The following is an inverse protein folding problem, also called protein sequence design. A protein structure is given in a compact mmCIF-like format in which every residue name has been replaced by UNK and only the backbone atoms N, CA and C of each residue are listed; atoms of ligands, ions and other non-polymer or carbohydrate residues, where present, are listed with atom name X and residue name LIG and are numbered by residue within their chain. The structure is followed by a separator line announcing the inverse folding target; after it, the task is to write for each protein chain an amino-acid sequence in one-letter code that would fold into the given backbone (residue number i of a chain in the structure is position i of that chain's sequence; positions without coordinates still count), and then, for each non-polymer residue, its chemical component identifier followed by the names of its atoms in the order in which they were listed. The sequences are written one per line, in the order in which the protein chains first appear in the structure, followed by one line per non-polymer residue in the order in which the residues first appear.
data_IF_042071901363
#
_entry.id   IF_042071901363
#
_cell.length_a   1.000
_cell.length_b   1.000
_cell.length_c   1.000
_cell.angle_alpha   90.00
_cell.angle_beta   90.00
_cell.angle_gamma   90.00
#
_symmetry.space_group_name_H-M   'P 1'
#
loop_
_entity.id
_entity.type
_entity.pdbx_description
1 polymer ?
#
# COMPACT_ATOMS: atom_id res chain seq x y z
N UNK A 1 7.78 -3.95 20.86
CA UNK A 1 6.36 -3.71 20.59
C UNK A 1 7.17 -2.31 19.71
N UNK A 2 6.81 -2.58 18.37
CA UNK A 2 7.05 -1.47 17.14
C UNK A 2 5.37 -1.18 16.85
N UNK A 3 5.53 0.14 17.21
CA UNK A 3 4.74 1.30 16.91
C UNK A 3 3.89 1.13 15.62
N UNK A 4 2.88 1.15 15.16
CA UNK A 4 2.13 1.21 14.27
C UNK A 4 2.61 2.36 13.67
N UNK A 5 2.79 3.29 12.69
CA UNK A 5 3.15 4.19 11.91
C UNK A 5 2.99 4.39 10.52
N UNK A 6 3.01 5.23 10.27
CA UNK A 6 3.01 6.16 8.90
C UNK A 6 3.99 7.14 8.64
N UNK A 7 4.13 7.38 7.45
CA UNK A 7 5.61 8.31 7.51
C UNK A 7 5.81 8.72 5.97
N UNK A 8 5.95 10.19 5.13
CA UNK A 8 6.54 10.25 4.28
C UNK A 8 8.30 10.40 3.74
N UNK A 9 8.34 9.99 2.76
CA UNK A 9 10.01 10.03 2.96
C UNK A 9 9.94 11.79 2.58
N UNK A 10 11.36 12.26 3.35
CA UNK A 10 11.62 13.75 3.06
C UNK A 10 12.99 13.96 2.33
N UNK A 11 13.31 14.87 1.51
CA UNK A 11 14.23 15.41 1.02
C UNK A 11 15.92 15.54 1.63
N UNK A 12 15.63 15.69 2.51
CA UNK A 12 16.47 15.80 3.66
C UNK A 12 17.11 14.70 3.75
N UNK A 13 16.39 13.47 3.94
CA UNK A 13 16.94 12.11 3.70
C UNK A 13 17.52 11.55 2.85
N UNK A 14 18.12 11.93 1.78
CA UNK A 14 19.36 12.19 0.73
C UNK A 14 20.78 12.28 1.14
N UNK A 15 21.09 12.69 2.65
CA UNK A 15 22.18 12.94 2.95
C UNK A 15 22.57 11.97 4.63
N UNK A 16 23.07 11.31 4.23
CA UNK A 16 24.00 10.52 5.23
C UNK A 16 23.31 10.07 6.80
N UNK A 17 21.84 10.75 7.01
CA UNK A 17 21.47 10.15 8.12
C UNK A 17 20.47 9.19 7.92
N UNK A 18 20.22 8.32 6.64
CA UNK A 18 19.64 7.45 6.20
C UNK A 18 19.44 5.98 6.87
N UNK A 19 20.88 5.79 7.95
CA UNK A 19 21.00 4.62 8.36
C UNK A 19 20.73 4.05 9.31
N UNK A 20 19.70 4.74 9.91
CA UNK A 20 19.22 3.80 11.60
C UNK A 20 17.46 4.39 11.70
N UNK A 21 16.96 4.85 11.08
CA UNK A 21 15.40 5.16 11.33
C UNK A 21 14.63 4.09 10.02
N UNK A 22 15.17 4.74 8.56
CA UNK A 22 14.98 3.55 7.98
C UNK A 22 15.43 2.31 7.20
N UNK A 23 16.41 2.29 8.12
CA UNK A 23 16.92 0.47 8.06
C UNK A 23 16.48 -0.24 9.33
N UNK A 24 15.50 0.13 9.63
CA UNK A 24 14.61 -0.65 11.09
C UNK A 24 13.27 -0.62 9.88
N UNK A 25 13.01 0.29 9.50
CA UNK A 25 11.37 0.67 8.83
C UNK A 25 11.46 -0.62 7.41
N UNK A 26 12.44 -1.18 6.83
CA UNK A 26 12.73 -1.51 5.45
C UNK A 26 13.18 -3.20 5.48
N UNK A 27 13.59 -3.48 6.37
CA UNK A 27 14.14 -4.73 6.82
C UNK A 27 13.69 -5.97 5.98
N UNK A 28 12.34 -6.06 6.08
CA UNK A 28 11.72 -6.98 5.03
C UNK A 28 11.75 -6.77 3.77
N UNK A 29 11.74 -5.15 3.28
CA UNK A 29 11.93 -4.50 1.57
C UNK A 29 13.35 -5.14 0.98
N UNK A 30 14.20 -4.77 2.31
CA UNK A 30 15.54 -5.10 1.86
C UNK A 30 16.13 -6.54 1.63
N UNK A 31 15.30 -7.31 1.45
CA UNK A 31 15.65 -8.76 0.21
C UNK A 31 15.62 -8.30 -0.86
N UNK A 32 15.30 -6.82 -1.61
CA UNK A 32 15.88 -6.38 -2.62
C UNK A 32 17.05 -5.54 -2.34
N UNK A 33 18.03 -6.15 -3.05
CA UNK A 33 19.48 -5.72 -3.33
C UNK A 33 19.33 -4.43 -4.07
N UNK A 34 20.03 -3.65 -4.22
CA UNK A 34 20.00 -1.88 -4.32
C UNK A 34 19.84 -2.24 -6.26
N UNK A 35 19.92 -3.10 -6.64
CA UNK A 35 20.37 -3.41 -8.12
C UNK A 35 19.37 -4.79 -8.23
N UNK A 36 17.99 -5.04 -7.65
CA UNK A 36 16.58 -5.30 -7.49
C UNK A 36 15.92 -3.94 -7.63
N UNK A 37 16.01 -2.94 -6.86
CA UNK A 37 15.27 -1.71 -6.70
C UNK A 37 15.63 -1.02 -8.27
N UNK A 38 16.97 -1.02 -8.60
CA UNK A 38 16.93 -0.68 -10.15
C UNK A 38 16.86 -1.12 -11.38
N UNK A 39 16.50 -2.58 -10.93
CA UNK A 39 15.23 -3.27 -12.04
C UNK A 39 14.04 -3.75 -11.72
N UNK A 40 13.30 -3.26 -10.46
CA UNK A 40 11.95 -3.41 -10.28
C UNK A 40 11.27 -1.90 -10.87
N UNK A 41 11.49 -0.99 -11.75
CA UNK A 41 11.07 -0.09 -11.97
C UNK A 41 11.45 0.91 -10.87
N UNK A 42 11.98 0.49 -9.50
CA UNK A 42 12.66 1.31 -9.10
C UNK A 42 13.07 3.25 -9.41
N UNK A 43 14.00 2.30 -10.49
CA UNK A 43 14.63 3.55 -10.93
C UNK A 43 13.05 4.63 -11.61
N UNK A 44 12.37 4.11 -11.92
CA UNK A 44 11.19 4.76 -11.98
C UNK A 44 10.66 5.57 -11.18
N UNK A 45 11.34 5.12 -9.45
CA UNK A 45 10.73 5.48 -8.17
C UNK A 45 11.84 6.49 -8.19
N UNK A 46 12.51 6.45 -8.65
CA UNK A 46 13.84 7.15 -8.32
C UNK A 46 14.61 8.36 -9.46
N UNK A 47 14.35 8.17 -10.16
CA UNK A 47 14.15 8.86 -11.73
C UNK A 47 12.74 9.28 -12.21
N UNK A 48 11.71 8.38 -11.97
CA UNK A 48 10.41 8.52 -11.94
C UNK A 48 9.48 9.55 -10.89
N UNK A 49 10.69 10.43 -10.10
CA UNK A 49 10.50 11.27 -10.39
C UNK A 49 9.57 12.71 -11.25
N UNK A 50 9.46 12.39 -11.75
CA UNK A 50 8.25 13.00 -13.04
C UNK A 50 6.81 13.19 -12.47
N UNK A 51 6.61 12.90 -11.00
CA UNK A 51 5.39 13.59 -10.78
C UNK A 51 5.88 14.24 -8.82
N UNK A 52 7.34 14.52 -8.89
CA UNK A 52 7.88 15.04 -7.57
C UNK A 52 6.82 15.31 -6.16
N UNK A 53 7.12 13.65 -6.52
CA UNK A 53 6.56 13.56 -4.63
C UNK A 53 6.99 11.98 -4.22
N UNK A 54 7.60 11.72 -3.03
CA UNK A 54 8.12 11.30 -2.44
C UNK A 54 7.27 9.78 -1.95
N UNK A 55 7.88 8.44 -1.96
CA UNK A 55 6.65 7.68 -1.31
C UNK A 55 6.23 7.87 0.13
N UNK A 56 5.30 7.04 0.09
CA UNK A 56 4.74 7.07 1.79
C UNK A 56 4.90 6.01 2.33
N UNK A 57 5.10 5.31 3.19
CA UNK A 57 5.51 4.31 3.99
C UNK A 57 4.38 3.71 5.06
N UNK A 58 3.34 2.76 5.40
CA UNK A 58 2.54 2.92 6.22
C UNK A 58 3.02 1.22 6.82
N UNK A 59 2.79 0.83 8.13
CA UNK A 59 3.11 -0.16 9.04
C UNK A 59 2.05 -0.60 9.77
N UNK A 60 1.98 -1.67 10.16
CA UNK A 60 0.48 -1.71 10.94
C UNK A 60 0.45 -3.64 10.90
N UNK A 61 -0.69 -3.78 12.23
CA UNK A 61 -1.51 -5.74 12.05
C UNK A 61 -2.18 -5.42 11.08
N UNK A 62 -2.95 -6.51 10.05
CA UNK A 62 -3.93 -6.51 9.40
C UNK A 62 -4.55 -7.19 10.18
N UNK A 63 -5.94 -6.33 10.04
CA UNK A 63 -6.82 -6.56 11.13
C UNK A 63 -7.98 -7.00 9.65
N UNK A 64 -9.13 -7.82 10.34
CA UNK A 64 -10.22 -8.08 9.28
C UNK A 64 -10.96 -6.54 8.84
N UNK A 65 -11.26 -6.65 7.78
CA UNK A 65 -12.20 -5.35 7.12
C UNK A 65 -13.71 -5.93 7.16
N UNK A 66 -14.66 -5.28 6.94
CA UNK A 66 -16.29 -5.73 6.77
C UNK A 66 -16.53 -6.71 5.78
N UNK A 67 -15.89 -7.29 5.44
CA UNK A 67 -16.41 -8.41 4.84
C UNK A 67 -17.02 -8.65 3.44
N UNK A 68 -17.17 -7.32 3.21
CA UNK A 68 -18.68 -6.64 2.07
C UNK A 68 -18.57 -7.40 0.51
N UNK A 69 -17.04 -7.91 -0.08
CA UNK A 69 -17.06 -8.49 -1.11
C UNK A 69 -15.78 -8.43 -2.32
N UNK A 70 -14.54 -8.16 -1.28
CA UNK A 70 -13.20 -8.36 -1.86
C UNK A 70 -13.09 -9.98 -1.57
N UNK A 71 -13.28 -10.79 -0.55
CA UNK A 71 -12.93 -12.39 -1.40
C UNK A 71 -14.13 -12.81 -1.68
N UNK A 72 -15.23 -12.49 -1.97
CA UNK A 72 -16.08 -13.11 -2.72
C UNK A 72 -16.17 -13.06 -4.01
N UNK A 73 -15.15 -12.08 -4.56
CA UNK A 73 -14.95 -10.89 -6.02
C UNK A 73 -14.14 -11.74 -6.45
N UNK A 74 -13.17 -12.57 -6.03
CA UNK A 74 -11.76 -13.19 -5.73
C UNK A 74 -10.22 -12.51 -5.37
N UNK A 75 -10.61 -11.34 -4.72
CA UNK A 75 -9.60 -10.15 -4.83
C UNK A 75 -9.72 -9.95 -3.17
N UNK A 76 -9.10 -10.00 -2.40
CA UNK A 76 -8.82 -10.44 -1.41
C UNK A 76 -8.08 -9.44 -0.57
N UNK A 77 -8.44 -7.91 0.16
CA UNK A 77 -7.60 -7.21 0.42
C UNK A 77 -7.68 -7.38 2.26
N UNK A 78 -6.24 -6.40 2.49
CA UNK A 78 -5.88 -6.49 3.86
C UNK A 78 -6.21 -5.11 4.34
N UNK A 79 -6.62 -4.95 5.84
CA UNK A 79 -7.23 -3.40 6.01
C UNK A 79 -6.27 -3.14 7.25
N UNK A 80 -5.27 -1.98 7.68
CA UNK A 80 -5.24 -1.65 8.28
C UNK A 80 -6.48 -1.10 9.41
N UNK A 81 -5.85 -1.19 11.23
CA UNK A 81 -6.58 -0.40 12.02
C UNK A 81 -6.64 0.96 11.60
N UNK A 82 -7.71 1.63 12.17
CA UNK A 82 -8.28 2.54 12.11
C UNK A 82 -7.37 3.71 12.47
N UNK A 83 -6.38 3.58 13.89
CA UNK A 83 -5.75 4.63 14.19
C UNK A 83 -4.53 4.41 13.70
N UNK A 84 -4.10 3.44 12.60
CA UNK A 84 -3.26 3.79 11.46
C UNK A 84 -3.71 4.41 10.57
N UNK A 85 -4.64 4.07 10.12
CA UNK A 85 -5.55 5.36 8.94
C UNK A 85 -5.48 6.67 9.30
N UNK A 86 -6.20 6.60 10.54
CA UNK A 86 -6.14 8.67 10.88
C UNK A 86 -5.15 9.12 11.13
N UNK A 87 -3.66 8.45 11.17
CA UNK A 87 -2.51 8.81 10.96
C UNK A 87 -1.58 9.14 9.39
N UNK A 88 -2.67 8.83 8.55
CA UNK A 88 -2.37 8.57 7.09
C UNK A 88 -1.80 10.47 7.17
N UNK A 89 -0.94 10.59 6.09
CA UNK A 89 0.21 12.05 5.83
C UNK A 89 -1.33 13.11 4.70
N UNK A 90 -1.96 13.96 5.49
CA UNK A 90 -2.94 14.65 4.75
C UNK A 90 -2.32 14.96 2.93
N UNK A 91 -1.73 14.76 2.72
CA UNK A 91 -1.27 14.79 1.46
C UNK A 91 -1.24 13.55 0.72
N UNK A 92 -1.40 12.09 1.03
CA UNK A 92 -1.74 11.63 0.95
C UNK A 92 -3.09 11.42 -0.20
N UNK A 93 -2.91 11.77 -1.66
CA UNK A 93 -4.64 11.39 -2.16
C UNK A 93 -5.39 9.95 -1.93
N UNK A 94 -6.40 10.26 -1.59
CA UNK A 94 -7.82 9.35 -1.23
C UNK A 94 -8.06 9.44 -2.70
N UNK A 95 -8.10 7.40 -2.79
CA UNK A 95 -8.42 6.57 -4.66
C UNK A 95 -7.26 5.71 -4.41
N UNK A 96 -7.63 5.27 -5.70
CA UNK A 96 -6.62 3.81 -5.87
C UNK A 96 -4.84 4.21 -6.24
N UNK A 97 -4.27 3.89 -5.32
CA UNK A 97 -2.50 3.87 -5.45
C UNK A 97 -1.98 2.22 -5.33
N UNK A 98 -0.42 2.93 -5.74
CA UNK A 98 -0.19 1.69 -6.27
C UNK A 98 1.30 1.76 -5.71
N UNK A 99 1.85 0.34 -5.71
CA UNK A 99 3.05 0.36 -4.86
C UNK A 99 3.85 -1.20 -4.75
N UNK A 100 4.15 -1.16 -3.06
CA UNK A 100 4.56 -2.61 -3.19
C UNK A 100 4.56 -2.48 -1.82
N UNK A 101 3.86 -4.04 -1.43
CA UNK A 101 3.82 -4.87 0.00
C UNK A 101 4.62 -6.00 0.62
N UNK A 102 4.69 -5.99 1.82
CA UNK A 102 5.29 -7.20 2.37
C UNK A 102 4.46 -7.69 3.69
N UNK A 103 4.70 -8.94 3.61
CA UNK A 103 3.65 -9.36 5.14
C UNK A 103 4.41 -10.13 5.89
N UNK A 104 4.96 -9.83 7.52
CA UNK A 104 6.03 -9.98 8.16
C UNK A 104 7.55 -10.24 7.82
N UNK A 105 8.06 -11.07 7.29
CA UNK A 105 9.24 -11.05 7.35
C UNK A 105 9.51 -12.03 5.39
N UNK A 106 8.12 -11.84 5.07
CA UNK A 106 7.86 -12.38 3.53
C UNK A 106 8.31 -11.37 2.49
N UNK A 107 7.71 -11.88 1.28
CA UNK A 107 8.42 -11.38 0.16
C UNK A 107 8.42 -10.18 -0.30
N UNK A 108 8.76 -9.61 -1.25
CA UNK A 108 8.32 -7.79 -1.80
C UNK A 108 6.85 -8.55 -2.99
N UNK A 109 5.72 -7.68 -2.53
CA UNK A 109 5.18 -8.22 -3.64
C UNK A 109 4.76 -6.93 -4.11
N UNK A 110 4.06 -6.41 -5.81
CA UNK A 110 3.18 -5.56 -6.23
C UNK A 110 1.78 -5.66 -5.61
N UNK A 111 1.39 -4.76 -5.58
CA UNK A 111 0.05 -4.12 -4.68
C UNK A 111 -0.95 -3.13 -5.52
N UNK A 112 -1.86 -3.11 -5.08
CA UNK A 112 -2.77 -1.97 -5.45
C UNK A 112 -3.28 -1.16 -4.19
N UNK A 113 -3.75 -0.48 -3.36
CA UNK A 113 -4.29 0.33 -2.17
C UNK A 113 -5.63 1.31 -2.62
N UNK A 114 -6.76 0.87 -1.89
CA UNK A 114 -7.51 1.95 -1.77
C UNK A 114 -7.72 2.67 -0.43
N UNK A 115 -7.67 3.97 -0.55
CA UNK A 115 -7.56 4.83 0.23
C UNK A 115 -9.42 5.53 0.37
N UNK A 116 -10.02 5.52 1.40
CA UNK A 116 -11.16 6.18 0.94
C UNK A 116 -11.89 6.39 2.55
N UNK A 117 -12.94 7.28 2.47
CA UNK A 117 -13.71 7.68 3.53
C UNK A 117 -15.00 6.88 3.39
N UNK A 118 -15.68 6.10 4.67
CA UNK A 118 -16.40 5.38 4.02
C UNK A 118 -18.02 6.11 4.95
N UNK A 119 -18.70 6.96 3.76
CA UNK A 119 -19.85 7.79 4.10
C UNK A 119 -21.06 6.80 4.95
N UNK A 120 -21.19 4.99 4.97
CA UNK A 120 -22.17 4.37 5.37
C UNK A 120 -21.47 4.10 6.76
N UNK A 121 -20.46 4.32 7.05
CA UNK A 121 -19.75 3.61 8.12
C UNK A 121 -19.14 4.37 9.01
N UNK A 122 -19.73 5.21 10.08
CA UNK A 122 -18.95 6.36 10.82
C UNK A 122 -18.65 7.61 10.42
N UNK A 123 -18.57 7.52 8.83
CA UNK A 123 -18.09 8.31 8.06
C UNK A 123 -15.89 8.00 8.37
N UNK A 124 -15.85 7.07 8.40
CA UNK A 124 -14.51 6.94 8.36
C UNK A 124 -13.74 6.86 7.67
N UNK A 125 -12.13 6.65 7.97
CA UNK A 125 -11.29 6.53 6.96
C UNK A 125 -10.88 5.14 6.59
N UNK A 126 -10.71 4.58 5.35
CA UNK A 126 -9.97 3.08 5.55
C UNK A 126 -8.75 3.10 4.67
N UNK A 127 -7.97 2.06 4.52
CA UNK A 127 -7.26 1.52 3.35
C UNK A 127 -7.10 0.12 3.25
N UNK A 128 -7.51 -0.15 2.19
CA UNK A 128 -7.46 -1.35 1.63
C UNK A 128 -6.49 -2.11 0.61
N UNK A 129 -6.05 -2.93 1.16
CA UNK A 129 -4.44 -3.04 0.47
C UNK A 129 -4.67 -4.56 -0.07
N UNK A 130 -4.67 -4.29 -1.78
CA UNK A 130 -4.73 -5.72 -2.16
C UNK A 130 -3.22 -6.07 -2.68
N UNK A 131 -2.16 -7.39 -2.43
CA UNK A 131 -1.50 -7.38 -2.57
C UNK A 131 -1.31 -8.58 -3.70
N UNK A 132 -0.62 -8.32 -4.73
CA UNK A 132 -0.59 -9.42 -6.18
C UNK A 132 -0.16 -10.45 -5.76
N UNK A 133 -0.29 -11.40 -4.79
CA UNK A 133 0.16 -12.56 -4.45
C UNK A 133 -0.84 -13.71 -3.59
N UNK A 134 -0.80 -15.11 -4.18
CA UNK A 134 -1.25 -15.39 -3.64
C UNK A 134 -0.63 -16.18 -2.36
N UNK A 135 -1.33 -15.61 -1.04
CA UNK A 135 -0.88 -16.57 -0.24
C UNK A 135 -1.62 -17.99 0.31
N UNK A 136 -0.86 -19.06 0.89
CA UNK A 136 -1.69 -20.23 1.12
C UNK A 136 -2.38 -20.63 2.69
N UNK A 137 -2.24 -19.33 3.12
CA UNK A 137 -2.45 -18.83 4.72
C UNK A 137 -3.46 -17.51 4.82
N UNK A 138 -4.52 -17.38 5.76
CA UNK A 138 -4.90 -16.06 6.27
C UNK A 138 -3.78 -15.10 6.88
N UNK A 139 -3.75 -14.38 7.25
CA UNK A 139 -2.47 -13.43 7.43
C UNK A 139 -3.14 -12.53 8.63
N UNK A 140 -4.96 -12.88 8.70
CA UNK A 140 -5.09 -11.43 9.57
C UNK A 140 -4.26 -11.43 10.73
N UNK A 141 -3.53 -10.42 11.70
CA UNK A 141 -2.55 -10.17 12.67
C UNK A 141 -1.45 -10.47 12.55
N UNK A 142 -0.39 -10.78 11.26
CA UNK A 142 0.94 -10.30 10.38
C UNK A 142 0.99 -9.23 10.20
N UNK A 143 1.79 -8.31 10.29
CA UNK A 143 2.48 -6.93 10.10
C UNK A 143 2.74 -7.06 8.31
N UNK A 144 1.57 -5.43 8.06
CA UNK A 144 1.68 -5.62 6.74
C UNK A 144 2.36 -4.12 6.80
N UNK A 145 3.44 -3.92 5.89
CA UNK A 145 4.27 -3.40 5.24
C UNK A 145 3.59 -2.90 3.89
N UNK A 146 3.77 -1.30 3.56
CA UNK A 146 3.20 -0.77 2.57
C UNK A 146 4.23 0.37 2.10
N UNK A 147 4.48 0.39 1.12
CA UNK A 147 4.92 2.17 0.19
C UNK A 147 4.38 1.85 -0.71
N UNK A 148 3.32 3.12 -0.76
CA UNK A 148 2.53 3.63 -2.20
C UNK A 148 3.57 4.95 -2.54
N UNK A 149 3.63 4.75 -4.12
CA UNK A 149 4.57 4.65 -4.92
C UNK A 149 3.80 5.68 -6.17
N UNK A 150 3.07 5.87 -5.93
CA UNK A 150 2.07 6.28 -7.30
C UNK A 150 0.74 6.11 -7.55
N UNK A 151 -0.25 7.11 -8.04
CA UNK A 151 -1.52 7.23 -7.82
C UNK A 151 -2.38 6.96 -9.12
N UNK A 152 -3.34 5.74 -9.35
CA UNK A 152 -3.96 5.78 -10.53
C UNK A 152 -5.47 6.55 -10.65
N UNK A 153 -6.30 7.03 -9.97
CA UNK A 153 -7.17 7.25 -9.86
C UNK A 153 -8.23 7.43 -8.81
N UNK A 154 -9.00 8.94 -8.50
CA UNK A 154 -9.92 8.49 -7.62
C UNK A 154 -10.99 7.51 -7.49
N UNK A 155 -11.27 7.49 -6.34
CA UNK A 155 -12.67 6.37 -5.90
C UNK A 155 -13.77 6.88 -6.72
N UNK A 156 -14.59 6.20 -7.12
CA UNK A 156 -15.76 5.98 -8.06
C UNK A 156 -17.00 4.83 -7.86
N UNK A 157 -18.02 5.50 -7.64
CA UNK A 157 -19.33 4.93 -7.91
C UNK A 157 -19.58 3.69 -8.44
N UNK A 158 -19.78 2.61 -8.32
CA UNK A 158 -20.51 1.72 -9.51
C UNK A 158 -21.77 1.13 -9.86
N UNK A 159 -22.51 1.31 -10.89
CA UNK A 159 -23.93 1.30 -10.89
C UNK A 159 -24.17 -0.35 -11.13
N UNK A 160 -23.35 -0.99 -11.21
CA UNK A 160 -23.06 -2.49 -10.87
C UNK A 160 -22.08 -2.91 -10.75
N UNK A 161 -21.61 -4.57 -9.68
CA UNK A 161 -20.57 -5.12 -9.40
C UNK A 161 -19.66 -5.64 -10.28
N UNK A 162 -20.20 -5.63 -11.57
CA UNK A 162 -19.53 -6.15 -12.73
C UNK A 162 -18.17 -4.68 -13.31
N UNK A 163 -18.93 -3.29 -12.89
CA UNK A 163 -18.11 -2.60 -13.43
C UNK A 163 -17.08 -2.03 -12.38
N UNK A 164 -17.66 -2.27 -11.39
CA UNK A 164 -16.63 -2.40 -10.04
C UNK A 164 -15.27 -3.38 -9.69
N UNK A 165 -15.68 -4.64 -10.49
CA UNK A 165 -14.87 -5.79 -10.82
C UNK A 165 -13.89 -5.22 -11.84
N UNK A 166 -14.21 -4.95 -12.93
CA UNK A 166 -13.90 -4.37 -14.04
C UNK A 166 -12.64 -3.34 -13.74
N UNK A 167 -13.02 -2.50 -12.88
CA UNK A 167 -12.21 -1.22 -12.63
C UNK A 167 -11.07 -2.18 -11.85
N UNK A 168 -11.24 -2.67 -10.69
CA UNK A 168 -10.32 -3.08 -9.54
C UNK A 168 -8.96 -4.16 -11.20
N UNK A 169 -9.86 -4.76 -11.84
CA UNK A 169 -8.53 -5.72 -12.60
C UNK A 169 -7.70 -4.68 -13.55
N UNK A 170 -8.69 -3.74 -14.48
CA UNK A 170 -7.25 -2.78 -15.19
C UNK A 170 -6.75 -1.98 -13.49
N UNK A 171 -7.27 -1.94 -12.69
CA UNK A 171 -6.10 -0.87 -11.84
C UNK A 171 -4.76 -2.15 -11.29
N UNK A 172 -5.13 -3.32 -11.40
CA UNK A 172 -4.25 -4.41 -10.76
C UNK A 172 -3.48 -4.80 -12.13
N UNK A 173 -4.07 -4.98 -13.57
CA UNK A 173 -3.32 -4.62 -14.90
C UNK A 173 -2.18 -4.11 -15.28
N UNK A 174 -2.61 -2.66 -14.75
CA UNK A 174 -2.25 -1.39 -14.79
C UNK A 174 -0.81 -0.97 -13.65
N UNK A 175 -0.86 -1.70 -12.81
CA UNK A 175 -0.07 -2.12 -11.48
C UNK A 175 1.71 -2.80 -11.77
N UNK A 176 0.96 -4.17 -12.56
CA UNK A 176 1.62 -4.88 -13.17
C UNK A 176 2.95 -4.73 -14.08
N UNK A 177 2.66 -3.68 -14.71
CA UNK A 177 3.32 -3.21 -16.07
C UNK A 177 4.77 -2.49 -15.28
#
# INVERSE_FOLDING_TARGET
MGQDTVTRATAKQHGDRLGSELHLWCQPLRKLRQEDYLSLGVQDCIEGLHYGHLPYFCRGQVVHGFGRGSKQLGIPTANFPEQVVDNLPADLSTGINYGWASVGSGDVHKMVVSTGWNPYYKNTKSMETHIMHTFKEDFCGEILNVAVVGYFRPQKNFDSLESLISAIQGDIEEAKK
#
